data_IF_244986246885
#
_entry.id   IF_244986246885
#
_cell.length_a   1.000
_cell.length_b   1.000
_cell.length_c   1.000
_cell.angle_alpha   90.00
_cell.angle_beta   90.00
_cell.angle_gamma   90.00
#
_symmetry.space_group_name_H-M   'P 1'
#
loop_
_entity.id
_entity.type
_entity.pdbx_description
1 polymer ?
#
# COMPACT_ATOMS: atom_id res chain seq x y z
N UNK A 1 7.11 -15.87 -13.79
CA UNK A 1 5.93 -16.18 -14.07
C UNK A 1 4.41 -15.23 -13.04
N UNK A 2 4.06 -14.63 -14.29
CA UNK A 2 3.06 -13.55 -13.48
C UNK A 2 2.03 -14.13 -13.09
N UNK A 3 1.77 -14.12 -11.52
CA UNK A 3 0.97 -15.28 -11.29
C UNK A 3 -0.80 -14.94 -11.29
N UNK A 4 -1.20 -14.27 -11.92
CA UNK A 4 -2.49 -14.05 -11.99
C UNK A 4 -3.06 -13.51 -10.63
N UNK A 5 -2.59 -12.86 -9.94
CA UNK A 5 -3.00 -11.98 -8.92
C UNK A 5 -3.52 -10.45 -9.86
N UNK A 6 -4.17 -10.12 -9.41
CA UNK A 6 -5.25 -8.81 -9.33
C UNK A 6 -3.81 -7.71 -8.65
N UNK A 7 -3.37 -6.96 -9.71
CA UNK A 7 -2.66 -5.89 -9.22
C UNK A 7 -3.40 -5.11 -8.30
N UNK A 8 -2.37 -4.69 -7.06
CA UNK A 8 -2.84 -4.39 -5.96
C UNK A 8 -2.28 -2.49 -6.18
N UNK A 9 -1.81 -2.42 -6.93
CA UNK A 9 -1.41 -1.31 -7.40
C UNK A 9 -2.52 -0.35 -8.03
N UNK A 10 -2.35 0.69 -7.76
CA UNK A 10 -3.42 1.74 -8.37
C UNK A 10 -3.17 2.70 -9.62
N UNK A 11 -3.09 2.70 -10.52
CA UNK A 11 -2.45 3.16 -11.75
C UNK A 11 -3.61 4.10 -12.26
N UNK A 12 -3.64 5.43 -11.94
CA UNK A 12 -5.06 6.23 -11.79
C UNK A 12 -4.18 7.81 -13.20
N UNK A 13 -3.03 7.21 -14.03
CA UNK A 13 -2.59 8.08 -14.81
C UNK A 13 -3.69 7.95 -16.02
N UNK A 14 -4.26 6.73 -16.49
CA UNK A 14 -5.41 6.72 -17.26
C UNK A 14 -6.51 6.61 -16.85
N UNK A 15 -7.17 6.68 -15.99
CA UNK A 15 -8.32 6.21 -15.28
C UNK A 15 -9.43 6.77 -15.54
N UNK A 16 -10.66 6.30 -16.54
CA UNK A 16 -12.37 6.59 -16.80
C UNK A 16 -12.85 5.66 -15.81
N UNK A 17 -13.18 6.42 -14.56
CA UNK A 17 -13.86 5.87 -14.28
C UNK A 17 -15.52 5.71 -14.62
N UNK A 18 -15.94 6.80 -15.32
CA UNK A 18 -17.65 7.17 -15.36
C UNK A 18 -18.23 6.26 -17.19
N UNK A 19 -16.66 5.72 -17.56
CA UNK A 19 -16.74 4.97 -18.58
C UNK A 19 -17.38 5.27 -20.37
N UNK A 20 -17.09 6.70 -20.23
CA UNK A 20 -17.64 7.58 -21.39
C UNK A 20 -15.98 7.46 -22.93
N UNK A 21 -14.87 6.83 -22.33
CA UNK A 21 -13.79 6.55 -23.07
C UNK A 21 -13.42 8.40 -22.79
N UNK A 22 -13.31 8.86 -21.70
CA UNK A 22 -12.71 10.71 -21.64
C UNK A 22 -11.92 9.83 -20.41
N UNK A 23 -10.77 10.12 -20.70
CA UNK A 23 -9.81 10.37 -18.57
C UNK A 23 -10.54 11.10 -17.99
N UNK A 24 -11.11 11.04 -17.25
CA UNK A 24 -11.66 12.25 -15.76
C UNK A 24 -10.18 12.93 -15.15
N UNK A 25 -10.74 14.70 -15.40
CA UNK A 25 -9.72 15.09 -14.71
C UNK A 25 -9.59 15.21 -13.61
N UNK A 26 -10.44 15.11 -12.70
CA UNK A 26 -10.47 14.68 -11.17
C UNK A 26 -11.18 13.23 -10.66
N UNK A 27 -10.47 12.63 -9.91
CA UNK A 27 -10.28 12.05 -9.23
C UNK A 27 -10.45 11.62 -8.26
N UNK A 28 -11.35 11.38 -7.02
CA UNK A 28 -11.11 11.07 -5.79
C UNK A 28 -11.31 9.48 -5.41
N UNK A 29 -10.28 9.17 -4.96
CA UNK A 29 -9.69 7.78 -3.80
C UNK A 29 -10.55 7.76 -2.93
N UNK A 30 -11.50 7.12 -2.70
CA UNK A 30 -11.60 6.54 -1.27
C UNK A 30 -11.38 5.54 -0.64
N UNK A 31 -10.50 5.61 0.47
CA UNK A 31 -10.02 4.40 0.92
C UNK A 31 -10.60 4.07 1.89
N UNK A 32 -10.83 2.67 2.37
CA UNK A 32 -11.24 2.16 3.70
C UNK A 32 -11.13 1.22 4.46
N UNK A 33 -10.22 1.67 5.35
CA UNK A 33 -9.55 0.30 6.11
C UNK A 33 -10.25 -0.25 6.98
N UNK A 34 -10.63 -1.82 7.42
CA UNK A 34 -10.83 -2.55 8.20
C UNK A 34 -9.99 -3.29 8.78
N UNK A 35 -9.84 -3.32 9.92
CA UNK A 35 -8.85 -4.12 11.03
C UNK A 35 -9.87 -5.01 11.57
N UNK A 36 -9.23 -6.39 11.53
CA UNK A 36 -9.65 -7.30 12.50
C UNK A 36 -8.41 -8.40 12.95
N UNK A 37 -7.07 -7.91 12.84
CA UNK A 37 -5.95 -8.50 13.25
C UNK A 37 -5.60 -8.50 14.80
N UNK A 38 -4.73 -8.81 15.31
CA UNK A 38 -3.78 -8.76 16.51
C UNK A 38 -3.18 -7.64 16.73
N UNK A 39 -2.68 -7.23 15.95
CA UNK A 39 -1.83 -5.93 16.11
C UNK A 39 -2.36 -4.64 15.85
N UNK A 40 -2.08 -3.32 16.42
CA UNK A 40 -2.52 -2.05 15.84
C UNK A 40 -1.79 -1.68 14.33
N UNK A 41 -2.30 -2.60 13.58
CA UNK A 41 -1.29 -2.31 12.47
C UNK A 41 -1.40 -0.54 11.51
N UNK A 42 -1.17 0.20 10.94
CA UNK A 42 -1.03 1.15 10.23
C UNK A 42 -1.30 0.45 8.45
N UNK A 43 -2.53 0.86 8.16
CA UNK A 43 -2.24 0.59 6.51
C UNK A 43 -2.86 1.83 5.78
N UNK A 44 -1.51 1.92 4.55
CA UNK A 44 -2.31 2.76 3.71
C UNK A 44 -1.62 2.87 2.68
N UNK A 45 -1.48 4.16 1.68
CA UNK A 45 -1.01 4.26 0.17
C UNK A 45 0.11 5.19 0.17
N UNK A 46 1.39 4.91 -0.60
CA UNK A 46 2.25 5.89 -1.09
C UNK A 46 2.21 6.03 -2.47
N UNK A 47 3.00 7.14 -2.69
CA UNK A 47 3.47 7.41 -4.24
C UNK A 47 4.84 6.47 -4.86
N UNK A 48 4.45 5.80 -6.01
CA UNK A 48 5.39 5.44 -6.51
C UNK A 48 5.72 5.93 -7.82
N UNK A 49 7.06 6.31 -8.30
CA UNK A 49 7.55 7.03 -9.50
C UNK A 49 7.22 6.05 -10.87
N UNK A 50 7.03 4.68 -10.69
CA UNK A 50 6.89 4.30 -12.05
C UNK A 50 5.94 2.54 -11.88
N UNK A 51 5.31 1.74 -12.92
CA UNK A 51 5.14 0.75 -12.58
C UNK A 51 5.86 -0.56 -11.92
N UNK A 52 7.22 -0.32 -11.71
CA UNK A 52 7.82 -1.24 -11.09
C UNK A 52 7.93 -0.60 -9.56
N UNK A 53 7.21 -0.19 -8.92
CA UNK A 53 7.07 0.49 -7.51
C UNK A 53 8.46 1.10 -7.31
N UNK A 54 9.25 1.53 -8.28
CA UNK A 54 10.11 2.65 -7.61
C UNK A 54 10.15 3.80 -7.10
N UNK A 55 10.18 4.44 -5.87
CA UNK A 55 10.52 5.78 -5.10
C UNK A 55 11.63 6.12 -5.15
N UNK A 56 11.43 7.51 -5.46
CA UNK A 56 12.51 8.11 -5.65
C UNK A 56 14.09 7.80 -6.65
N UNK A 57 13.51 6.69 -7.27
CA UNK A 57 14.71 6.25 -8.27
C UNK A 57 14.81 4.84 -7.73
N UNK A 58 14.61 4.35 -6.32
CA UNK A 58 14.93 3.05 -5.27
C UNK A 58 13.93 1.87 -5.88
N UNK A 59 14.92 1.40 -6.07
CA UNK A 59 13.70 -0.27 -6.46
C UNK A 59 13.51 -0.63 -5.22
N UNK A 60 12.33 -1.95 -5.18
CA UNK A 60 11.61 -2.38 -4.31
C UNK A 60 12.59 -2.99 -3.56
N UNK A 61 12.90 -3.50 -2.09
CA UNK A 61 14.19 -4.10 -1.77
C UNK A 61 15.45 -3.48 -1.85
N UNK A 62 15.44 -2.43 -2.32
CA UNK A 62 17.30 -1.88 -2.17
C UNK A 62 16.94 -0.64 -0.88
N UNK A 63 18.52 -0.78 -0.63
CA UNK A 63 18.52 0.43 0.80
C UNK A 63 17.79 1.28 0.65
N UNK A 64 16.97 1.66 1.98
CA UNK A 64 16.31 3.18 1.82
C UNK A 64 14.88 2.79 1.46
N UNK A 65 14.53 1.93 0.56
CA UNK A 65 13.46 1.81 -0.02
C UNK A 65 12.12 2.38 0.68
N UNK A 66 12.10 1.55 1.49
CA UNK A 66 10.95 1.31 2.64
C UNK A 66 10.96 2.78 2.96
N UNK A 67 12.25 3.45 3.85
CA UNK A 67 12.29 4.64 4.51
C UNK A 67 11.37 5.82 3.44
N UNK A 68 11.85 5.77 2.13
CA UNK A 68 11.42 6.43 1.47
C UNK A 68 9.74 6.80 0.78
N UNK A 69 9.37 5.14 0.89
CA UNK A 69 8.01 5.21 0.64
C UNK A 69 7.36 5.31 1.37
N UNK A 70 7.10 5.37 2.72
CA UNK A 70 6.82 5.77 3.66
C UNK A 70 6.74 7.19 4.12
N UNK A 71 7.72 7.70 3.67
CA UNK A 71 7.70 9.58 3.39
C UNK A 71 7.08 9.80 2.90
N UNK A 72 7.06 9.11 1.85
CA UNK A 72 5.50 9.03 0.45
C UNK A 72 4.57 8.94 0.42
N UNK A 73 3.93 8.93 1.37
CA UNK A 73 2.44 8.30 2.24
C UNK A 73 2.01 9.25 1.81
N UNK A 74 0.35 9.04 0.55
CA UNK A 74 -0.90 9.60 0.39
C UNK A 74 -1.79 9.85 1.81
N UNK A 75 -1.79 8.63 1.94
CA UNK A 75 -3.20 8.70 2.95
C UNK A 75 -3.02 7.06 3.31
N UNK A 76 -3.84 7.18 4.95
CA UNK A 76 -2.90 5.74 6.03
C UNK A 76 -4.00 5.60 6.89
N UNK A 77 -4.38 4.79 7.57
CA UNK A 77 -5.00 4.68 8.87
C UNK A 77 -4.29 3.69 9.79
N UNK A 78 -4.21 4.29 11.23
CA UNK A 78 -3.95 3.26 12.29
C UNK A 78 -5.67 2.41 12.72
N UNK A 79 -5.49 0.79 12.82
CA UNK A 79 -6.34 0.05 12.76
C UNK A 79 -7.22 0.56 11.83
N UNK A 80 -8.70 0.53 12.54
CA UNK A 80 -10.03 0.97 11.35
C UNK A 80 -9.94 2.40 10.85
N UNK A 81 -10.32 2.92 10.04
CA UNK A 81 -10.40 4.05 8.93
C UNK A 81 -10.83 4.27 7.43
N UNK A 82 -11.37 5.43 7.55
CA UNK A 82 -11.84 5.68 6.34
C UNK A 82 -11.32 7.23 5.80
N UNK A 83 -11.19 7.43 4.61
CA UNK A 83 -10.87 8.92 4.17
C UNK A 83 -11.13 9.02 2.74
N UNK A 84 -10.13 10.11 2.01
CA UNK A 84 -10.20 10.16 0.63
C UNK A 84 -8.92 11.07 -0.13
N UNK A 85 -8.30 10.64 -0.71
CA UNK A 85 -7.74 11.76 -1.62
C UNK A 85 -8.22 12.20 -2.86
N UNK A 86 -8.43 13.49 -3.28
CA UNK A 86 -8.25 13.83 -4.76
C UNK A 86 -7.04 14.29 -5.36
N UNK A 87 -7.22 13.91 -6.38
CA UNK A 87 -5.99 13.91 -7.67
C UNK A 87 -6.73 14.39 -8.66
N UNK A 88 -5.99 15.51 -9.00
CA UNK A 88 -6.70 16.52 -10.39
C UNK A 88 -5.52 16.49 -11.00
N UNK A 89 -5.85 16.86 -12.55
CA UNK A 89 -5.01 16.84 -13.76
C UNK A 89 -3.89 16.17 -13.41
N UNK A 90 -2.84 17.08 -13.82
CA UNK A 90 -1.84 16.17 -13.99
C UNK A 90 -0.57 15.70 -12.97
N UNK A 91 -1.22 15.95 -11.89
CA UNK A 91 -0.64 15.34 -10.26
C UNK A 91 -1.43 13.88 -10.49
N UNK A 92 -1.60 12.79 -11.41
CA UNK A 92 -1.73 11.25 -11.19
C UNK A 92 -0.57 10.63 -10.81
N UNK A 93 -1.08 9.80 -10.20
CA UNK A 93 0.38 9.02 -9.80
C UNK A 93 -0.14 7.33 -9.69
N UNK A 94 1.05 6.80 -9.65
CA UNK A 94 0.76 4.95 -9.42
C UNK A 94 0.62 5.20 -7.80
N UNK A 95 -0.64 5.10 -6.85
CA UNK A 95 -0.72 4.39 -5.80
C UNK A 95 -0.44 2.94 -5.49
N UNK A 96 0.23 2.86 -4.18
CA UNK A 96 1.14 1.24 -4.10
C UNK A 96 0.40 1.02 -2.23
N UNK A 97 0.07 -0.07 -1.75
CA UNK A 97 -0.72 -0.08 -0.20
C UNK A 97 0.72 -0.44 -0.02
N UNK A 98 0.62 -0.31 1.87
CA UNK A 98 1.82 -0.71 2.45
C UNK A 98 1.16 -0.80 3.30
N UNK A 99 2.08 -2.07 4.65
CA UNK A 99 0.98 -1.91 5.74
C UNK A 99 2.97 -1.61 7.31
N UNK A 100 2.26 -1.21 8.27
CA UNK A 100 3.71 -1.36 9.25
C UNK A 100 2.85 -2.14 10.68
N UNK A 101 3.57 -3.13 10.75
CA UNK A 101 2.88 -3.97 11.74
C UNK A 101 3.22 -3.22 13.15
N UNK A 102 2.05 -3.32 14.34
CA UNK A 102 2.19 -3.19 15.16
C UNK A 102 2.87 -1.70 15.39
N UNK A 103 2.36 -0.62 14.37
CA UNK A 103 3.53 0.61 14.76
C UNK A 103 2.70 1.69 13.51
N UNK A 104 3.75 3.03 13.57
CA UNK A 104 3.11 3.90 12.89
C UNK A 104 4.41 4.43 12.10
N UNK A 105 4.20 5.53 10.83
CA UNK A 105 5.09 5.26 10.15
C UNK A 105 6.01 6.34 10.86
N UNK A 106 5.86 7.43 11.65
CA UNK A 106 7.01 7.87 12.75
C UNK A 106 7.59 6.72 13.35
N UNK A 107 7.26 5.89 14.34
CA UNK A 107 8.08 5.15 14.64
C UNK A 107 8.67 4.22 13.99
N UNK A 108 8.25 3.47 12.66
CA UNK A 108 8.95 2.62 11.70
C UNK A 108 10.25 3.78 11.27
N UNK A 109 9.87 5.14 11.13
CA UNK A 109 11.21 6.09 10.63
C UNK A 109 12.24 6.26 11.67
N UNK A 110 11.77 6.30 12.92
CA UNK A 110 12.81 6.32 14.05
C UNK A 110 13.33 5.55 14.55
N UNK A 111 12.69 3.72 14.55
CA UNK A 111 13.30 2.97 15.15
C UNK A 111 13.89 1.79 13.85
N UNK A 112 13.50 2.05 12.71
CA UNK A 112 13.16 0.84 11.67
C UNK A 112 13.07 1.05 10.47
N UNK A 113 14.00 2.08 10.30
CA UNK A 113 14.28 2.90 9.14
C UNK A 113 14.44 2.21 7.97
N UNK A 114 15.26 1.05 8.26
CA UNK A 114 16.40 0.03 7.07
C UNK A 114 15.00 -1.31 6.99
N UNK A 115 13.73 -1.21 7.51
CA UNK A 115 13.31 -2.57 7.50
C UNK A 115 14.22 -3.57 8.03
N UNK A 116 14.84 -3.69 9.17
CA UNK A 116 15.63 -4.77 9.57
C UNK A 116 14.45 -5.70 10.34
N UNK A 117 14.88 -7.08 9.56
CA UNK A 117 13.61 -7.93 10.81
C UNK A 117 14.24 -8.33 12.00
N UNK A 118 15.01 -7.93 12.38
CA UNK A 118 15.41 -7.86 13.98
C UNK A 118 15.26 -6.38 14.84
N UNK A 119 14.38 -5.46 14.40
CA UNK A 119 13.67 -4.32 14.83
C UNK A 119 12.31 -4.40 14.50
N UNK A 120 12.12 -3.42 15.07
CA UNK A 120 10.29 -3.66 15.10
C UNK A 120 9.97 -1.84 14.92
N UNK A 121 8.72 -1.20 14.54
CA UNK A 121 8.13 -1.97 13.95
C UNK A 121 8.82 -2.26 12.51
N UNK A 122 7.93 -3.43 11.30
CA UNK A 122 8.69 -4.28 10.36
C UNK A 122 7.24 -3.21 9.16
N UNK A 123 7.37 -2.72 8.15
CA UNK A 123 6.85 -2.10 7.22
C UNK A 123 6.74 -3.45 6.07
N UNK A 124 5.23 -3.94 5.88
CA UNK A 124 4.67 -4.39 4.67
C UNK A 124 4.63 -4.10 3.46
N UNK A 125 4.55 -4.76 2.51
CA UNK A 125 4.62 -3.66 0.54
C UNK A 125 3.95 -5.08 -0.13
N UNK A 126 3.64 -4.91 -1.21
CA UNK A 126 3.18 -5.30 -2.21
C UNK A 126 4.19 -6.24 -3.14
N UNK A 127 5.29 -5.40 -3.47
CA UNK A 127 6.02 -6.30 -4.03
C UNK A 127 7.51 -6.97 -2.23
N UNK A 128 7.51 -8.22 -2.51
CA UNK A 128 8.11 -9.08 -1.60
C UNK A 128 9.43 -8.85 -1.87
N UNK A 129 9.76 -8.60 -2.25
CA UNK A 129 11.28 -8.11 -2.97
C UNK A 129 11.57 -6.88 -1.50
N UNK A 130 10.82 -6.01 -1.34
CA UNK A 130 10.77 -4.77 -0.35
C UNK A 130 10.20 -5.85 1.05
N UNK A 131 9.78 -6.64 1.01
CA UNK A 131 9.23 -7.63 2.38
C UNK A 131 10.70 -8.38 3.00
N UNK A 132 10.90 -7.69 4.28
CA UNK A 132 12.27 -8.57 5.19
C UNK A 132 12.37 -10.00 4.76
N UNK A 133 11.27 -10.97 5.33
CA UNK A 133 11.29 -12.18 4.81
C UNK A 133 10.85 -12.36 3.22
N UNK A 134 11.24 -11.45 2.25
CA UNK A 134 10.38 -12.08 1.23
C UNK A 134 9.21 -12.99 0.67
N UNK A 135 8.19 -12.93 1.90
CA UNK A 135 6.89 -13.24 2.01
C UNK A 135 5.92 -11.89 1.13
N UNK A 136 4.87 -12.61 0.72
CA UNK A 136 3.69 -11.83 -0.07
C UNK A 136 2.69 -11.54 1.51
N UNK A 137 2.62 -10.58 1.58
CA UNK A 137 1.91 -9.53 3.34
C UNK A 137 0.61 -8.89 2.27
N UNK A 138 0.35 -8.68 1.34
CA UNK A 138 -0.86 -7.76 0.48
C UNK A 138 -1.01 -8.65 -0.40
N UNK A 139 -2.87 -8.77 -0.64
CA UNK A 139 -2.81 -9.65 -1.82
C UNK A 139 -4.36 -8.64 -2.33
N UNK A 140 -4.58 -8.99 -4.03
CA UNK A 140 -5.74 -8.07 -4.37
C UNK A 140 -7.05 -8.91 -4.03
N UNK A 141 -7.81 -8.81 -3.53
CA UNK A 141 -8.71 -10.35 -3.19
C UNK A 141 -9.98 -10.19 -4.40
N UNK A 142 -10.07 -8.76 -4.98
CA UNK A 142 -11.31 -8.53 -6.00
C UNK A 142 -10.36 -7.12 -6.40
N UNK A 143 -11.45 -6.54 -7.63
CA UNK A 143 -10.77 -5.03 -8.76
C UNK A 143 -10.74 -4.43 -7.65
N UNK A 144 -11.10 -3.84 -6.59
CA UNK A 144 -10.95 -2.81 -5.47
C UNK A 144 -10.78 -3.07 -3.75
N UNK A 145 -10.51 -4.53 -3.73
CA UNK A 145 -10.22 -5.32 -2.49
C UNK A 145 -8.87 -5.46 -2.33
N UNK A 146 -8.22 -4.78 -1.01
CA UNK A 146 -6.59 -5.74 -0.51
C UNK A 146 -7.13 -6.62 0.29
N UNK A 147 -6.29 -7.66 0.87
CA UNK A 147 -6.20 -8.05 1.86
C UNK A 147 -4.98 -8.24 2.71
N UNK A 148 -4.42 -8.31 3.47
CA UNK A 148 -3.72 -8.02 4.37
C UNK A 148 -3.19 -8.87 5.92
N UNK A 149 -1.77 -9.43 5.88
CA UNK A 149 -1.18 -10.19 6.95
C UNK A 149 -0.15 -9.41 7.41
N UNK A 150 -0.35 -9.24 8.88
CA UNK A 150 0.36 -9.00 9.83
C UNK A 150 1.90 -9.58 10.45
N UNK A 151 1.77 -10.79 10.59
CA UNK A 151 2.83 -11.45 11.09
C UNK A 151 3.94 -12.27 10.25
N UNK A 152 5.36 -11.55 10.19
CA UNK A 152 6.51 -12.55 9.96
C UNK A 152 6.26 -13.54 9.75
N UNK A 153 6.56 -13.73 8.25
CA UNK A 153 6.63 -14.88 7.56
C UNK A 153 5.56 -15.65 6.88
N UNK A 154 4.41 -14.61 6.81
CA UNK A 154 2.90 -14.60 5.92
C UNK A 154 1.64 -15.08 7.32
N UNK A 155 2.12 -15.25 8.88
CA UNK A 155 1.01 -15.31 9.54
C UNK A 155 0.32 -17.17 8.98
N UNK A 156 -1.01 -17.08 8.84
CA UNK A 156 -2.07 -18.16 8.61
C UNK A 156 -2.68 -17.85 7.30
N UNK A 157 -2.09 -16.49 6.45
CA UNK A 157 -2.25 -16.24 4.87
C UNK A 157 -3.85 -16.76 4.62
N UNK A 158 -4.56 -16.39 5.74
CA UNK A 158 -6.03 -15.89 5.06
C UNK A 158 -6.29 -14.10 4.79
N UNK A 159 -5.26 -13.49 5.06
CA UNK A 159 -5.60 -11.96 3.82
C UNK A 159 -6.27 -11.19 5.09
N UNK A 160 -7.03 -11.70 6.08
CA UNK A 160 -7.85 -10.55 6.93
C UNK A 160 -7.81 -9.88 8.01
N UNK A 161 -6.26 -10.08 8.64
CA UNK A 161 -6.12 -8.93 9.35
C UNK A 161 -6.16 -7.34 9.45
N UNK A 162 -6.20 -7.39 8.02
CA UNK A 162 -6.75 -5.89 7.72
C UNK A 162 -7.51 -6.07 6.61
N UNK A 163 -8.31 -5.39 6.01
CA UNK A 163 -9.03 -5.17 4.65
C UNK A 163 -9.28 -3.78 4.13
N UNK A 164 -8.68 -3.48 3.16
CA UNK A 164 -9.06 -2.25 2.56
C UNK A 164 -9.94 -2.14 1.23
N UNK A 165 -10.66 -1.44 1.30
CA UNK A 165 -11.47 -1.11 -0.13
C UNK A 165 -11.10 0.35 -0.62
N UNK A 166 -11.42 0.34 -1.47
CA UNK A 166 -10.85 1.08 -2.87
C UNK A 166 -12.25 1.65 -3.46
N UNK A 167 -12.54 3.03 -3.23
CA UNK A 167 -13.75 3.74 -4.35
C UNK A 167 -13.35 4.91 -5.11
N UNK A 168 -13.21 4.55 -6.76
CA UNK A 168 -13.53 5.89 -7.41
C UNK A 168 -14.69 6.46 -7.60
N UNK A 169 -14.72 7.82 -7.73
CA UNK A 169 -15.14 8.83 -7.41
C UNK A 169 -15.55 10.00 -8.64
N UNK A 170 -16.01 10.69 -9.05
CA UNK A 170 -16.07 11.82 -10.23
C UNK A 170 -16.93 13.41 -9.83
#
# INVERSE_FOLDING_TARGET
MDDGELGETLDLRNIDVNGDDIVDDNIVVQFTVNADGVYDNFVGLYEADDERGAVAGIAPGADGYAAEAIRRRVIGFQGSGSGSVTLSGNDRKILVPFMIADGTPESFLADNVNNDPTLGPIAYFEDRFANPDGVDHIIGIDSNTLGFEEFYNGGDHDFNDAVAMINYLT
#
